data_IF_554739911770
#
_entry.id   IF_554739911770
#
_cell.length_a   1.000
_cell.length_b   1.000
_cell.length_c   1.000
_cell.angle_alpha   90.00
_cell.angle_beta   90.00
_cell.angle_gamma   90.00
#
_symmetry.space_group_name_H-M   'P 1'
#
loop_
_entity.id
_entity.type
_entity.pdbx_description
1 polymer ?
#
# COMPACT_ATOMS: atom_id res chain seq x y z
N UNK A 1 -35.88 12.04 -11.07
CA UNK A 1 -34.67 11.79 -12.01
C UNK A 1 -34.18 10.01 -12.11
N UNK A 2 -34.24 9.86 -13.68
CA UNK A 2 -34.27 8.43 -13.84
C UNK A 2 -33.17 8.27 -13.74
N UNK A 3 -32.79 7.00 -12.96
CA UNK A 3 -31.88 6.52 -12.81
C UNK A 3 -31.48 5.40 -14.17
N UNK A 4 -29.53 6.07 -14.50
CA UNK A 4 -29.83 5.89 -16.17
C UNK A 4 -28.88 3.75 -15.65
N UNK A 5 -29.74 3.08 -16.04
CA UNK A 5 -29.39 1.79 -15.40
C UNK A 5 -28.26 1.22 -16.20
N UNK A 6 -27.52 1.84 -17.03
CA UNK A 6 -26.06 1.89 -17.83
C UNK A 6 -25.35 1.68 -16.63
N UNK A 7 -25.32 2.54 -15.69
CA UNK A 7 -24.33 3.13 -14.80
C UNK A 7 -23.65 2.06 -13.76
N UNK A 8 -25.33 1.04 -13.65
CA UNK A 8 -24.71 -0.51 -13.00
C UNK A 8 -24.29 -1.37 -13.14
N UNK A 9 -23.33 -1.22 -14.99
CA UNK A 9 -22.80 -2.21 -15.55
C UNK A 9 -21.23 -1.83 -15.29
N UNK A 10 -21.26 -1.17 -15.27
CA UNK A 10 -19.32 -0.72 -15.17
C UNK A 10 -19.03 -0.76 -13.64
N UNK A 11 -17.92 -1.37 -13.53
CA UNK A 11 -17.06 -1.34 -12.08
C UNK A 11 -16.24 -0.24 -12.33
N UNK A 12 -16.18 0.71 -11.22
CA UNK A 12 -14.99 2.09 -11.48
C UNK A 12 -13.66 1.12 -11.79
N UNK A 13 -12.78 2.05 -12.05
CA UNK A 13 -11.57 1.30 -12.04
C UNK A 13 -10.64 1.21 -10.36
N UNK A 14 -10.41 0.58 -9.59
CA UNK A 14 -9.95 0.56 -8.75
C UNK A 14 -8.98 1.09 -8.20
N UNK A 15 -7.89 1.43 -9.28
CA UNK A 15 -7.22 2.92 -8.88
C UNK A 15 -7.44 4.23 -9.22
N UNK A 16 -8.39 4.59 -10.37
CA UNK A 16 -8.12 5.79 -11.29
C UNK A 16 -9.80 6.38 -11.19
N UNK A 17 -10.73 5.02 -10.15
CA UNK A 17 -12.04 5.57 -10.61
C UNK A 17 -12.89 5.48 -9.40
N UNK A 18 -11.88 5.23 -7.73
CA UNK A 18 -12.35 5.46 -6.27
C UNK A 18 -11.67 6.51 -6.11
N UNK A 19 -12.21 7.10 -5.43
CA UNK A 19 -12.14 8.18 -4.04
C UNK A 19 -10.88 7.67 -3.52
N UNK A 20 -9.58 8.53 -3.14
CA UNK A 20 -8.99 7.98 -1.62
C UNK A 20 -9.54 8.20 -0.30
N UNK A 21 -10.79 8.87 -0.30
CA UNK A 21 -11.88 8.98 1.03
C UNK A 21 -12.09 10.49 1.03
N UNK A 22 -12.51 10.95 1.41
CA UNK A 22 -13.14 12.79 1.84
C UNK A 22 -12.12 12.57 3.36
N UNK A 23 -11.76 11.99 4.14
CA UNK A 23 -10.98 12.39 4.96
C UNK A 23 -9.55 12.07 4.52
N UNK A 24 -9.28 11.69 3.61
CA UNK A 24 -7.61 11.59 3.11
C UNK A 24 -7.06 12.67 3.14
N UNK A 25 -5.71 12.87 4.06
CA UNK A 25 -4.64 11.31 4.03
C UNK A 25 -4.98 10.74 5.67
N UNK A 26 -5.97 11.30 6.45
CA UNK A 26 -6.01 10.82 7.92
C UNK A 26 -6.95 9.68 7.97
N UNK A 27 -7.87 9.60 7.14
CA UNK A 27 -8.89 8.13 6.80
C UNK A 27 -8.69 8.09 5.30
N UNK A 28 -8.08 6.80 4.97
CA UNK A 28 -8.54 6.53 3.10
C UNK A 28 -9.23 5.44 3.08
N UNK A 29 -9.71 5.21 2.25
CA UNK A 29 -9.83 3.69 1.48
C UNK A 29 -9.08 3.00 0.69
N UNK A 30 -8.80 2.15 0.96
CA UNK A 30 -7.62 0.96 0.50
C UNK A 30 -8.56 0.15 -0.09
N UNK A 31 -8.17 -0.77 -1.05
CA UNK A 31 -8.28 -1.64 -2.01
C UNK A 31 -7.31 -2.61 -1.96
N UNK A 32 -8.07 -3.65 -1.70
CA UNK A 32 -7.30 -5.06 -1.13
C UNK A 32 -7.25 -5.72 -2.01
N UNK A 33 -5.81 -6.18 -2.71
CA UNK A 33 -5.34 -7.41 -3.44
C UNK A 33 -5.34 -8.46 -3.04
N UNK A 34 -4.50 -8.45 -1.59
CA UNK A 34 -3.89 -9.47 -1.45
C UNK A 34 -4.71 -9.66 0.47
N UNK A 35 -4.91 -11.27 0.95
CA UNK A 35 -5.25 -11.57 2.00
C UNK A 35 -4.40 -12.15 2.94
N UNK A 36 -3.85 -12.19 4.52
CA UNK A 36 -3.08 -13.21 4.53
C UNK A 36 -3.13 -14.94 4.67
N UNK A 37 -4.10 -15.41 3.59
CA UNK A 37 -4.41 -16.31 3.50
C UNK A 37 -4.13 -16.99 2.03
N UNK A 38 -3.84 -16.18 1.37
CA UNK A 38 -3.46 -15.50 0.10
C UNK A 38 -1.76 -16.93 0.04
N UNK A 39 -1.85 -18.04 -1.11
CA UNK A 39 -1.22 -18.34 -1.54
C UNK A 39 -0.27 -17.81 -2.79
N UNK A 40 -0.87 -17.22 -3.36
CA UNK A 40 -0.89 -16.44 -4.80
C UNK A 40 -1.02 -14.85 -4.58
N UNK A 41 0.14 -14.39 -5.04
CA UNK A 41 0.20 -13.02 -5.04
C UNK A 41 -0.45 -12.33 -6.46
N UNK A 42 -1.74 -11.98 -6.27
CA UNK A 42 -2.71 -11.27 -6.81
C UNK A 42 -1.70 -9.63 -7.29
N UNK A 43 -2.08 -8.95 -8.26
CA UNK A 43 -1.92 -7.28 -8.53
C UNK A 43 -2.59 -7.21 -9.45
N UNK A 44 -3.67 -5.53 -9.15
CA UNK A 44 -4.44 -5.04 -10.45
C UNK A 44 -3.28 -4.64 -11.48
N UNK A 45 -4.03 -5.26 -12.78
CA UNK A 45 -4.04 -5.11 -13.96
C UNK A 45 -4.17 -3.45 -14.44
N UNK A 46 -3.04 -2.81 -14.38
CA UNK A 46 -3.42 -0.91 -14.39
C UNK A 46 -4.04 -0.84 -15.92
N UNK A 47 -4.18 -1.46 -16.85
CA UNK A 47 -4.87 -1.18 -18.39
C UNK A 47 -6.15 -1.41 -17.79
N UNK A 48 -7.16 -2.47 -17.03
CA UNK A 48 -8.54 -2.86 -17.42
C UNK A 48 -9.10 -3.17 -16.40
N UNK A 49 -8.06 -2.81 -14.99
CA UNK A 49 -8.36 -2.29 -13.52
C UNK A 49 -9.10 -3.80 -13.20
N UNK A 50 -9.07 -5.13 -13.69
CA UNK A 50 -9.47 -6.32 -13.17
C UNK A 50 -7.56 -6.52 -12.19
N UNK A 51 -7.97 -7.78 -10.45
CA UNK A 51 -7.28 -8.25 -10.45
C UNK A 51 -6.79 -9.06 -10.86
N UNK A 52 -5.61 -9.66 -11.21
CA UNK A 52 -5.11 -10.67 -12.08
C UNK A 52 -3.85 -11.36 -11.06
N UNK A 53 -3.76 -12.45 -11.26
CA UNK A 53 -2.34 -13.36 -11.10
C UNK A 53 -1.11 -12.83 -11.28
N UNK A 54 -0.30 -12.25 -10.76
CA UNK A 54 1.20 -11.93 -10.24
C UNK A 54 1.67 -13.43 -10.53
N UNK A 55 2.09 -14.11 -9.86
CA UNK A 55 2.91 -15.33 -9.01
C UNK A 55 2.17 -16.05 -8.34
N UNK A 56 2.49 -17.20 -7.79
CA UNK A 56 2.44 -18.05 -6.43
C UNK A 56 3.41 -17.39 -5.50
N UNK A 57 2.86 -17.09 -4.20
CA UNK A 57 3.61 -17.33 -3.36
C UNK A 57 4.85 -17.74 -3.45
N UNK A 58 5.58 -17.16 -3.15
CA UNK A 58 7.29 -18.65 -2.57
C UNK A 58 7.72 -18.86 -1.33
N UNK A 59 8.32 -20.39 -1.45
CA UNK A 59 8.01 -20.54 0.30
C UNK A 59 7.06 -20.62 1.21
N UNK A 60 7.37 -20.24 2.31
CA UNK A 60 6.69 -19.98 3.28
C UNK A 60 6.24 -18.47 3.45
N UNK A 61 6.58 -17.53 2.06
CA UNK A 61 6.01 -16.31 1.93
C UNK A 61 4.74 -15.64 1.67
N UNK A 62 4.55 -14.89 3.41
CA UNK A 62 2.52 -14.82 2.91
C UNK A 62 2.61 -13.45 3.40
N UNK A 63 1.78 -12.63 2.73
CA UNK A 63 1.59 -11.11 3.16
C UNK A 63 0.73 -11.60 5.06
N UNK A 64 1.54 -10.78 5.97
CA UNK A 64 1.31 -10.91 7.59
C UNK A 64 -0.15 -10.04 7.64
N UNK A 65 -0.28 -9.13 6.47
CA UNK A 65 -1.24 -8.38 6.37
C UNK A 65 -2.44 -8.14 5.75
N UNK A 66 -3.75 -7.86 5.65
CA UNK A 66 -4.32 -7.01 4.49
C UNK A 66 -3.25 -6.23 3.46
N UNK A 67 -2.92 -6.26 1.99
CA UNK A 67 -2.33 -5.89 1.20
C UNK A 67 -2.71 -5.31 -0.03
N UNK A 68 -3.04 -4.00 -0.31
CA UNK A 68 -2.70 -3.66 -1.28
C UNK A 68 -2.89 -1.95 -1.46
N UNK A 69 -3.30 -1.19 -1.99
CA UNK A 69 -2.77 0.25 -2.52
C UNK A 69 -4.30 1.51 -2.33
N UNK A 70 -3.67 2.72 -1.92
CA UNK A 70 -4.86 3.36 -1.79
C UNK A 70 -5.28 4.31 -3.46
N UNK A 71 -6.45 4.16 -3.28
CA UNK A 71 -6.80 4.85 -4.70
C UNK A 71 -6.25 6.29 -5.19
N UNK A 72 -6.42 7.25 -6.60
CA UNK A 72 -5.46 8.30 -6.51
C UNK A 72 -4.45 8.60 -6.24
N UNK A 73 -3.34 7.71 -5.64
CA UNK A 73 -1.89 7.75 -5.44
C UNK A 73 -1.34 7.34 -6.37
N UNK A 74 0.00 8.41 -6.47
CA UNK A 74 1.49 7.26 -7.09
C UNK A 74 2.47 7.59 -6.62
N UNK A 75 3.15 6.57 -6.74
CA UNK A 75 4.59 6.92 -5.99
C UNK A 75 5.58 7.45 -6.69
N UNK A 76 5.45 8.73 -7.21
CA UNK A 76 6.35 9.48 -8.01
C UNK A 76 7.00 10.50 -7.79
N UNK A 77 7.80 11.66 -8.66
CA UNK A 77 8.64 12.49 -8.09
C UNK A 77 8.66 13.18 -6.87
N UNK A 78 7.42 13.65 -5.89
CA UNK A 78 7.00 14.14 -4.80
C UNK A 78 7.69 13.26 -3.65
N UNK A 79 7.07 11.94 -3.80
CA UNK A 79 7.06 10.83 -3.17
C UNK A 79 9.21 10.52 -2.73
N UNK A 80 9.64 10.22 -4.23
CA UNK A 80 10.77 9.74 -3.90
C UNK A 80 11.63 10.96 -3.66
N UNK A 81 11.53 11.97 -3.69
CA UNK A 81 12.23 13.52 -3.04
C UNK A 81 12.34 13.72 -1.26
N UNK A 82 11.05 13.20 -0.90
CA UNK A 82 10.66 13.01 0.44
C UNK A 82 11.76 11.97 0.68
N UNK A 83 11.94 10.93 0.04
CA UNK A 83 12.43 9.57 0.33
C UNK A 83 13.57 10.30 0.45
N UNK A 84 14.18 10.77 -0.29
CA UNK A 84 15.73 11.44 -0.54
C UNK A 84 16.29 12.11 0.40
N UNK A 85 15.04 12.95 0.83
CA UNK A 85 15.67 14.00 2.11
C UNK A 85 15.61 13.30 3.35
N UNK A 86 15.19 12.40 3.56
CA UNK A 86 14.77 11.54 4.73
C UNK A 86 15.83 10.17 4.78
N UNK A 87 16.40 9.84 3.42
CA UNK A 87 17.96 8.86 3.99
C UNK A 87 19.11 9.67 3.65
N UNK A 88 18.88 10.56 3.33
CA UNK A 88 20.11 11.88 2.62
C UNK A 88 21.00 11.23 1.62
N UNK A 89 20.49 10.27 1.01
CA UNK A 89 20.22 9.87 -0.63
C UNK A 89 20.23 10.89 -1.87
N UNK A 90 21.03 11.00 -2.97
CA UNK A 90 20.28 11.10 -4.12
C UNK A 90 19.87 10.31 -4.98
N UNK A 91 19.28 10.68 -6.29
CA UNK A 91 19.03 9.58 -7.79
C UNK A 91 17.91 8.58 -6.88
N UNK A 92 17.14 9.02 -6.21
CA UNK A 92 15.71 8.12 -5.87
C UNK A 92 14.85 8.43 -6.52
N UNK A 93 14.25 7.61 -7.09
CA UNK A 93 13.11 7.64 -8.38
C UNK A 93 11.80 6.56 -7.73
N UNK A 94 10.45 7.75 -8.06
CA UNK A 94 9.34 6.62 -7.83
C UNK A 94 9.26 5.21 -8.52
N UNK A 95 8.59 4.39 -8.38
CA UNK A 95 8.55 3.07 -8.82
C UNK A 95 6.63 3.43 -9.62
N UNK A 96 6.39 4.47 -9.57
CA UNK A 96 5.47 4.39 -10.75
C UNK A 96 4.07 3.87 -10.13
N UNK A 97 3.72 3.29 -9.58
CA UNK A 97 3.06 2.65 -8.55
C UNK A 97 2.07 3.18 -7.81
N UNK A 98 0.43 2.79 -7.62
CA UNK A 98 -0.43 3.46 -6.48
C UNK A 98 0.27 3.20 -5.50
N UNK A 99 0.14 3.94 -4.28
CA UNK A 99 0.81 3.90 -2.94
C UNK A 99 0.13 2.42 -2.05
N UNK A 100 1.11 2.12 -1.49
CA UNK A 100 0.83 0.76 -1.17
C UNK A 100 0.70 0.88 0.31
N UNK A 101 -0.35 0.10 0.42
CA UNK A 101 -0.82 -0.24 1.91
C UNK A 101 -0.92 -1.37 2.87
N UNK A 102 -0.59 -1.68 3.71
CA UNK A 102 -0.20 -3.37 4.82
C UNK A 102 -1.77 -2.73 5.84
N UNK A 103 -2.83 -3.20 6.02
CA UNK A 103 -4.17 -3.02 6.93
C UNK A 103 -4.49 -4.30 7.76
N UNK A 104 -3.90 -3.85 9.26
CA UNK A 104 -3.84 -4.64 10.05
C UNK A 104 -5.31 -5.01 10.31
N UNK A 105 -6.28 -6.27 10.78
CA UNK A 105 -7.72 -6.43 11.24
C UNK A 105 -7.54 -8.20 11.97
N UNK A 106 -8.22 -7.94 13.61
CA UNK A 106 -8.22 -9.17 13.64
C UNK A 106 -9.16 -10.24 12.97
N UNK A 107 -9.61 -9.80 12.04
CA UNK A 107 -10.83 -10.95 11.53
C UNK A 107 -9.43 -11.77 10.58
N UNK A 108 -10.09 -12.48 9.86
CA UNK A 108 -9.71 -13.21 8.88
C UNK A 108 -10.72 -12.84 7.59
N UNK A 109 -10.61 -12.47 6.33
CA UNK A 109 -11.11 -12.55 5.00
C UNK A 109 -10.55 -13.25 4.14
N UNK A 110 -11.45 -14.04 3.37
CA UNK A 110 -11.65 -15.21 2.96
C UNK A 110 -10.70 -14.60 1.50
N UNK A 111 -10.86 -13.36 0.67
CA UNK A 111 -10.53 -13.25 -0.83
C UNK A 111 -10.09 -11.87 -0.69
N UNK A 112 -9.75 -10.75 -1.48
CA UNK A 112 -9.29 -9.43 -1.96
C UNK A 112 -10.22 -9.13 -3.22
N UNK A 113 -10.04 -8.08 -3.64
CA UNK A 113 -10.70 -7.43 -4.55
C UNK A 113 -11.93 -7.11 -3.74
N UNK A 114 -11.84 -6.17 -2.78
CA UNK A 114 -12.63 -5.01 -2.45
C UNK A 114 -12.36 -4.08 -1.66
N UNK A 115 -13.08 -2.96 -1.18
CA UNK A 115 -12.34 -1.84 -0.52
C UNK A 115 -12.69 -1.64 1.00
N UNK A 116 -12.30 -1.24 2.13
CA UNK A 116 -12.14 -1.00 3.41
C UNK A 116 -11.65 0.46 3.78
N UNK A 117 -12.10 1.15 4.85
CA UNK A 117 -11.45 2.38 5.65
C UNK A 117 -10.57 2.07 6.23
N UNK A 118 -9.06 2.45 6.22
CA UNK A 118 -7.85 1.99 6.59
C UNK A 118 -7.63 3.61 7.14
N UNK A 119 -6.93 3.70 8.57
CA UNK A 119 -6.61 4.65 9.45
C UNK A 119 -5.01 4.24 9.66
N UNK A 120 -3.97 5.34 8.61
CA UNK A 120 -2.96 5.38 8.58
C UNK A 120 -2.18 5.58 10.11
N UNK A 121 -1.22 4.41 10.62
CA UNK A 121 -0.59 4.64 11.80
C UNK A 121 0.91 4.88 11.64
N UNK A 122 1.40 4.66 11.13
CA UNK A 122 2.70 4.65 10.30
C UNK A 122 3.27 4.07 8.90
N UNK A 123 4.13 3.86 8.57
CA UNK A 123 5.02 3.17 7.84
C UNK A 123 6.42 2.74 7.23
N UNK A 124 6.51 1.88 6.64
CA UNK A 124 8.06 1.32 6.46
C UNK A 124 8.44 2.40 5.13
N UNK A 125 9.67 2.79 5.18
CA UNK A 125 10.40 3.32 4.58
C UNK A 125 11.25 2.53 3.55
N UNK A 126 10.66 2.22 2.23
CA UNK A 126 11.62 0.69 2.03
C UNK A 126 12.24 1.62 0.36
N UNK A 127 13.30 0.73 0.08
CA UNK A 127 14.19 0.95 -1.04
C UNK A 127 13.89 0.08 -1.77
N UNK A 128 13.88 -0.35 -3.00
CA UNK A 128 14.22 -1.46 -4.32
C UNK A 128 15.37 -1.04 -5.41
N UNK A 129 16.13 -1.37 -5.12
CA UNK A 129 17.24 -0.79 -5.77
C UNK A 129 17.40 0.94 -5.62
N UNK A 130 16.83 1.19 -6.50
CA UNK A 130 16.73 3.20 -6.24
C UNK A 130 15.65 3.93 -6.25
N UNK A 131 14.51 2.67 -6.32
CA UNK A 131 12.77 3.29 -6.02
C UNK A 131 12.69 3.40 -4.61
N UNK A 132 12.06 3.91 -4.58
CA UNK A 132 11.03 4.44 -3.49
C UNK A 132 9.64 3.44 -3.81
N UNK A 133 9.50 2.57 -2.34
CA UNK A 133 8.92 1.77 -2.27
C UNK A 133 8.06 1.59 -0.88
N UNK A 134 7.79 2.62 -0.62
CA UNK A 134 7.51 2.94 0.76
C UNK A 134 5.89 2.27 0.79
N UNK A 135 5.75 1.62 1.70
CA UNK A 135 4.68 0.96 2.85
C UNK A 135 3.73 1.47 4.20
N UNK A 136 2.47 2.02 3.63
CA UNK A 136 1.66 2.77 4.65
C UNK A 136 1.71 1.64 5.69
N UNK A 137 1.36 1.98 6.90
CA UNK A 137 1.03 0.69 8.04
C UNK A 137 -0.30 1.25 7.85
N UNK A 138 -1.45 0.83 8.15
CA UNK A 138 -2.65 1.58 8.69
C UNK A 138 -3.62 -0.17 9.70
N UNK A 139 -4.47 0.58 10.23
CA UNK A 139 -5.52 -0.45 10.85
C UNK A 139 -6.95 0.18 10.15
N UNK A 140 -7.76 -1.02 9.98
CA UNK A 140 -8.73 -1.04 9.65
C UNK A 140 -9.72 -0.34 11.13
N UNK A 141 -10.29 0.74 10.24
CA UNK A 141 -11.11 1.82 11.31
C UNK A 141 -11.81 1.10 11.93
N UNK A 142 -12.78 0.37 11.47
CA UNK A 142 -14.10 -0.92 12.63
C UNK A 142 -13.29 -1.35 12.90
N UNK A 143 -12.41 -1.71 13.21
CA UNK A 143 -11.88 -3.23 13.87
C UNK A 143 -11.86 -2.84 15.13
N UNK A 144 -12.14 -4.29 16.50
CA UNK A 144 -12.41 -3.68 17.68
C UNK A 144 -10.99 -3.83 18.42
N UNK A 145 -9.90 -4.65 18.18
CA UNK A 145 -8.62 -4.99 18.05
C UNK A 145 -7.36 -3.45 18.20
N UNK A 146 -7.60 -3.09 16.78
CA UNK A 146 -6.86 -2.58 16.40
C UNK A 146 -7.27 -0.78 16.46
N UNK A 147 -8.71 -0.92 16.00
CA UNK A 147 -8.85 0.72 15.00
C UNK A 147 -8.54 1.67 16.68
N UNK A 148 -8.56 1.14 17.59
CA UNK A 148 -8.08 2.29 18.38
C UNK A 148 -6.47 2.88 18.64
N UNK A 149 -5.52 2.10 18.00
CA UNK A 149 -4.26 2.18 17.45
C UNK A 149 -4.17 3.45 17.07
N UNK A 150 -3.33 4.15 17.28
CA UNK A 150 -2.81 5.84 16.40
C UNK A 150 -1.52 6.11 16.18
N UNK A 151 -0.70 5.29 16.33
CA UNK A 151 1.05 4.57 16.34
C UNK A 151 1.35 3.99 16.01
N UNK A 152 2.53 3.50 15.19
CA UNK A 152 2.82 2.35 14.64
C UNK A 152 4.04 1.85 15.93
N UNK A 153 3.99 2.83 16.26
CA UNK A 153 5.02 2.06 18.18
C UNK A 153 4.03 2.00 18.58
N UNK A 154 2.80 2.11 18.69
CA UNK A 154 1.75 1.03 19.82
C UNK A 154 1.85 -0.26 19.51
N UNK A 155 1.99 -0.79 18.37
CA UNK A 155 2.04 -2.26 18.09
C UNK A 155 3.16 -2.86 18.98
N UNK A 156 2.75 -4.10 19.36
CA UNK A 156 3.59 -4.96 19.16
C UNK A 156 4.97 -4.95 18.38
N UNK A 157 6.07 -5.24 18.87
CA UNK A 157 7.34 -4.91 17.89
C UNK A 157 7.51 -5.99 17.23
N UNK A 158 6.87 -7.51 17.33
CA UNK A 158 7.28 -8.48 16.55
C UNK A 158 6.03 -8.75 15.56
N UNK A 159 5.03 -7.44 15.68
CA UNK A 159 4.65 -7.73 14.22
C UNK A 159 4.53 -6.34 13.29
N UNK A 160 5.69 -5.45 13.63
CA UNK A 160 6.56 -4.74 12.81
C UNK A 160 7.65 -5.30 12.10
N UNK A 161 8.39 -6.28 12.92
CA UNK A 161 9.09 -7.04 12.25
C UNK A 161 8.56 -8.01 11.64
N UNK A 162 7.46 -8.66 11.53
CA UNK A 162 6.93 -9.73 10.45
C UNK A 162 7.27 -8.88 9.51
N UNK A 163 6.27 -7.48 9.53
CA UNK A 163 6.01 -6.88 8.30
C UNK A 163 7.19 -6.97 7.29
N UNK A 164 8.49 -6.26 8.22
CA UNK A 164 9.94 -5.82 7.65
C UNK A 164 10.80 -7.51 6.84
N UNK A 165 10.14 -8.37 8.04
CA UNK A 165 10.83 -9.58 7.58
C UNK A 165 10.30 -10.06 6.19
N UNK A 166 8.94 -10.33 5.74
CA UNK A 166 8.28 -10.15 4.71
C UNK A 166 9.09 -9.80 3.36
N UNK A 167 8.33 -7.88 3.22
CA UNK A 167 9.22 -7.22 2.46
C UNK A 167 10.69 -7.21 2.50
N UNK A 168 11.60 -7.70 3.08
CA UNK A 168 12.70 -8.10 2.66
C UNK A 168 13.21 -9.58 2.26
N UNK A 169 12.09 -10.51 2.46
CA UNK A 169 12.90 -11.68 2.30
C UNK A 169 11.78 -12.28 0.54
N UNK A 170 10.31 -11.83 0.65
CA UNK A 170 9.45 -12.14 -0.06
C UNK A 170 9.34 -12.70 -1.79
N UNK A 171 10.42 -11.67 -2.00
CA UNK A 171 11.03 -11.75 -3.40
C UNK A 171 12.48 -12.48 -3.45
N UNK A 172 13.35 -13.08 -2.32
CA UNK A 172 14.23 -13.38 -2.40
C UNK A 172 14.43 -14.93 -2.72
N UNK A 173 15.35 -15.85 -3.64
CA UNK A 173 15.31 -17.07 -3.80
C UNK A 173 16.73 -17.64 -3.36
N UNK A 174 16.63 -18.81 -2.71
CA UNK A 174 17.69 -19.24 -1.93
C UNK A 174 18.67 -19.52 -2.97
N UNK A 175 20.27 -19.45 -2.85
CA UNK A 175 21.07 -19.80 -3.70
C UNK A 175 20.66 -18.21 -4.52
N UNK A 176 20.00 -17.20 -5.12
CA UNK A 176 20.66 -16.25 -5.24
C UNK A 176 21.19 -15.13 -4.46
N UNK A 177 21.56 -14.21 -5.25
CA UNK A 177 22.19 -13.20 -4.62
C UNK A 177 21.78 -12.46 -3.84
N UNK A 178 21.97 -11.25 -2.64
CA UNK A 178 20.49 -10.85 -2.05
C UNK A 178 20.40 -9.63 -2.96
N UNK A 179 19.38 -9.15 -3.03
CA UNK A 179 18.19 -8.49 -3.78
C UNK A 179 18.42 -7.26 -2.60
N UNK A 180 19.14 -5.71 -3.60
CA UNK A 180 19.06 -4.69 -3.23
C UNK A 180 17.70 -3.91 -2.56
N UNK A 181 17.01 -4.72 -1.87
CA UNK A 181 15.88 -4.31 -0.91
C UNK A 181 16.35 -4.08 0.67
N UNK A 182 15.75 -2.51 1.04
CA UNK A 182 16.09 -2.39 2.34
C UNK A 182 15.08 -1.92 2.94
N UNK A 183 14.90 -1.80 3.86
CA UNK A 183 14.18 -0.60 4.91
C UNK A 183 14.79 -0.06 5.72
N UNK A 184 15.01 1.68 4.78
CA UNK A 184 16.06 2.49 6.19
C UNK A 184 14.93 3.46 7.31
N UNK A 185 13.60 3.14 7.34
CA UNK A 185 12.74 3.79 8.51
C UNK A 185 11.51 2.99 8.69
N UNK A 186 11.89 3.17 10.34
CA UNK A 186 9.91 2.55 10.26
C UNK A 186 9.36 3.98 10.95
N UNK A 187 8.41 4.79 10.11
CA UNK A 187 7.94 6.21 10.46
C UNK A 187 6.61 6.13 10.84
N UNK A 188 6.61 7.19 11.96
CA UNK A 188 4.81 7.49 12.43
C UNK A 188 4.02 8.17 11.63
N UNK A 189 2.82 8.31 12.50
CA UNK A 189 1.91 8.24 11.66
C UNK A 189 1.53 9.81 10.80
N UNK A 190 2.50 10.50 11.48
CA UNK A 190 2.63 11.98 10.96
C UNK A 190 3.47 11.90 9.34
N UNK A 191 4.60 11.76 9.30
CA UNK A 191 5.46 11.06 8.43
C UNK A 191 4.50 10.41 7.18
N UNK A 192 4.22 9.15 8.01
CA UNK A 192 2.69 8.75 6.90
C UNK A 192 1.79 9.24 6.47
N UNK A 193 1.24 10.75 6.74
CA UNK A 193 0.27 11.40 6.26
C UNK A 193 0.97 12.59 5.04
N UNK A 194 2.29 12.57 5.91
CA UNK A 194 3.23 13.41 4.54
C UNK A 194 3.43 12.47 3.35
N UNK A 195 3.71 11.33 3.34
CA UNK A 195 4.05 10.51 1.91
C UNK A 195 2.77 10.02 1.47
N UNK A 196 1.58 9.81 2.19
CA UNK A 196 0.20 9.98 1.35
C UNK A 196 0.10 11.16 0.88
N UNK A 197 -0.18 12.59 1.30
CA UNK A 197 -0.08 13.35 0.63
C UNK A 197 0.71 13.72 -0.85
N UNK A 198 1.89 13.48 -0.39
CA UNK A 198 2.80 13.67 -1.58
C UNK A 198 2.29 12.51 -2.66
N UNK A 199 1.75 11.50 -2.42
CA UNK A 199 1.39 10.37 -3.31
C UNK A 199 0.67 10.94 -4.23
N UNK A 200 -1.01 11.48 -3.45
CA UNK A 200 -1.86 12.12 -3.88
C UNK A 200 -1.30 13.67 -5.60
N UNK A 201 -0.93 13.92 -4.03
CA UNK A 201 0.05 14.87 -5.17
C UNK A 201 0.34 14.61 -7.01
N UNK A 202 1.35 13.83 -6.17
CA UNK A 202 1.98 13.06 -7.66
C UNK A 202 1.04 12.62 -8.38
N UNK A 203 0.02 11.63 -8.11
CA UNK A 203 -0.91 11.21 -8.97
C UNK A 203 -1.85 12.75 -9.45
N UNK A 204 -1.95 13.26 -8.86
CA UNK A 204 -3.16 14.54 -9.55
C UNK A 204 -1.94 15.16 -10.80
N UNK A 205 -0.76 15.27 -10.33
CA UNK A 205 0.21 16.49 -11.35
C UNK A 205 0.39 15.25 -13.47
N UNK A 206 -0.04 13.93 -12.58
CA UNK A 206 0.66 12.94 -13.87
C UNK A 206 -1.09 12.85 -14.59
N UNK A 207 -2.27 12.87 -13.50
CA UNK A 207 -3.11 12.19 -14.48
C UNK A 207 -4.78 13.04 -14.19
N UNK A 208 -4.45 14.13 -13.42
CA UNK A 208 -5.51 15.33 -13.59
C UNK A 208 -5.17 16.25 -15.00
N UNK A 209 -4.09 16.24 -15.21
CA UNK A 209 -3.89 17.29 -16.69
C UNK A 209 -4.36 16.67 -17.84
N UNK A 210 -4.60 15.54 -17.59
CA UNK A 210 -5.26 15.04 -19.11
C UNK A 210 -7.03 15.22 -18.98
#
# INVERSE_FOLDING_TARGET
MAKNPTRLLFQAHPWHGVSPGDKAPELVSAYIEIVPTDVVKYELDKASGHLKVDRPQRFSSMCPTLYGFIPQTLCGPLVAELTAERIGQRDIEGDGDPMDICVLSEKSFAHGSFFLNAKPIGGLRMIDGQQADDKIVAVLEADLAYGSVNSIGDLPSALVDRLKHYFLSYKQFPGEAPRKVSIEDVYDHEEALKVIRKSLEDYQNLFAAQ
#
